data_IF_845846671771
#
_entry.id   IF_845846671771
#
_cell.length_a   1.000
_cell.length_b   1.000
_cell.length_c   1.000
_cell.angle_alpha   90.00
_cell.angle_beta   90.00
_cell.angle_gamma   90.00
#
_symmetry.space_group_name_H-M   'P 1'
#
loop_
_entity.id
_entity.type
_entity.pdbx_description
1 polymer ?
#
# COMPACT_ATOMS: atom_id res chain seq x y z
N UNK A 1 19.46 8.26 -7.30
CA UNK A 1 18.38 7.79 -7.43
C UNK A 1 17.98 6.65 -9.34
N UNK A 2 18.01 5.74 -8.51
CA UNK A 2 18.15 4.20 -9.29
C UNK A 2 16.61 4.09 -10.23
N UNK A 3 15.79 5.30 -10.38
CA UNK A 3 14.78 5.49 -11.23
C UNK A 3 13.34 4.65 -10.24
N UNK A 4 13.34 4.15 -9.52
CA UNK A 4 12.64 2.92 -8.79
C UNK A 4 10.68 4.13 -8.70
N UNK A 5 10.71 5.45 -8.45
CA UNK A 5 9.67 5.98 -8.49
C UNK A 5 9.17 6.29 -9.95
N UNK A 6 10.21 6.59 -10.81
CA UNK A 6 9.90 6.94 -12.49
C UNK A 6 9.10 5.55 -13.14
N UNK A 7 10.06 4.37 -12.88
CA UNK A 7 9.10 3.32 -13.03
C UNK A 7 7.68 3.17 -12.38
N UNK A 8 7.53 3.44 -11.31
CA UNK A 8 6.14 3.43 -10.32
C UNK A 8 5.04 4.57 -11.20
N UNK A 9 5.17 5.88 -11.93
CA UNK A 9 4.95 6.61 -12.40
C UNK A 9 4.61 6.24 -13.66
N UNK A 10 5.19 5.58 -14.30
CA UNK A 10 4.57 4.85 -15.39
C UNK A 10 4.09 3.95 -15.35
N UNK A 11 3.95 2.87 -14.58
CA UNK A 11 3.49 1.97 -14.70
C UNK A 11 1.67 2.26 -14.23
N UNK A 12 1.78 3.86 -13.12
CA UNK A 12 0.35 4.49 -13.13
C UNK A 12 -0.40 4.88 -14.10
N UNK A 13 0.75 5.46 -15.11
CA UNK A 13 0.33 5.75 -16.49
C UNK A 13 0.34 7.62 -15.95
N UNK A 14 1.24 8.21 -15.22
CA UNK A 14 1.77 9.58 -14.84
C UNK A 14 2.75 9.83 -15.70
N UNK A 15 3.66 9.54 -16.29
CA UNK A 15 4.73 8.93 -17.03
C UNK A 15 4.39 8.49 -18.14
N UNK A 16 4.60 8.83 -19.68
CA UNK A 16 4.98 7.94 -20.93
C UNK A 16 6.25 7.30 -21.11
N UNK A 17 6.76 5.92 -20.97
CA UNK A 17 7.78 5.09 -21.63
C UNK A 17 8.68 6.01 -22.60
N UNK A 18 9.71 6.36 -22.89
CA UNK A 18 10.44 6.50 -23.95
C UNK A 18 10.40 5.58 -24.86
N UNK A 19 10.35 4.50 -24.53
CA UNK A 19 9.83 3.13 -25.73
C UNK A 19 9.52 1.78 -24.91
N UNK A 20 8.77 1.25 -25.44
CA UNK A 20 7.77 0.31 -25.18
C UNK A 20 6.02 0.76 -24.85
N UNK A 21 5.92 -0.94 -24.27
CA UNK A 21 4.32 -0.31 -24.29
C UNK A 21 3.97 -0.99 -22.64
N UNK A 22 3.21 -0.07 -22.24
CA UNK A 22 2.18 -0.54 -21.01
C UNK A 22 1.01 -1.40 -21.16
N UNK A 23 0.76 -2.52 -21.08
CA UNK A 23 -0.58 -3.41 -20.66
C UNK A 23 -0.93 -3.88 -19.27
N UNK A 24 -2.21 -3.25 -18.87
CA UNK A 24 -2.66 -2.98 -18.03
C UNK A 24 -4.01 -4.37 -18.27
N UNK A 25 -3.97 -4.97 -17.21
CA UNK A 25 -4.87 -6.37 -17.15
C UNK A 25 -6.23 -5.41 -16.78
N UNK A 26 -6.90 -6.60 -17.77
CA UNK A 26 -8.71 -6.36 -17.62
C UNK A 26 -8.91 -6.51 -16.11
N UNK A 27 -9.88 -5.16 -15.52
CA UNK A 27 -10.63 -5.68 -13.95
C UNK A 27 -9.03 -5.25 -13.01
N UNK A 28 -7.80 -4.57 -13.86
CA UNK A 28 -7.07 -3.90 -12.62
C UNK A 28 -7.31 -2.56 -11.85
N UNK A 29 -7.64 -2.69 -10.45
CA UNK A 29 -7.83 -1.32 -9.62
C UNK A 29 -6.68 -1.34 -9.08
N UNK A 30 -5.83 -0.30 -9.29
CA UNK A 30 -4.81 -0.30 -8.74
C UNK A 30 -5.06 1.39 -7.97
N UNK A 31 -3.79 1.09 -6.72
CA UNK A 31 -4.42 2.05 -5.42
C UNK A 31 -2.76 2.60 -5.37
N UNK A 32 -2.25 3.64 -5.14
CA UNK A 32 -1.03 4.19 -4.77
C UNK A 32 -0.97 4.80 -3.79
N UNK A 33 0.09 4.36 -2.77
CA UNK A 33 0.53 5.50 -1.82
C UNK A 33 1.68 5.79 -1.74
N UNK A 34 2.11 7.44 -1.89
CA UNK A 34 3.39 7.63 -2.35
C UNK A 34 4.05 8.25 -1.02
N UNK A 35 5.47 8.28 -0.73
CA UNK A 35 6.21 8.57 0.07
C UNK A 35 5.94 9.53 0.65
N UNK A 36 5.42 10.72 0.25
CA UNK A 36 4.45 11.72 0.65
C UNK A 36 3.49 12.25 0.56
N UNK A 37 2.65 12.00 1.34
CA UNK A 37 1.44 12.18 1.44
C UNK A 37 0.70 13.83 1.13
N UNK A 38 0.01 14.03 0.60
CA UNK A 38 -0.63 15.34 0.56
C UNK A 38 -2.15 15.30 0.34
N UNK A 39 -2.81 16.24 0.77
CA UNK A 39 -4.43 16.57 0.61
C UNK A 39 -4.35 17.64 0.70
N UNK A 40 -5.77 17.90 -0.69
CA UNK A 40 -6.21 19.24 -1.15
C UNK A 40 -6.41 20.11 -0.17
N UNK A 41 -6.72 19.82 0.73
CA UNK A 41 -7.37 20.51 1.81
C UNK A 41 -6.90 20.43 3.11
N UNK A 42 -5.49 20.81 3.75
CA UNK A 42 -5.21 20.20 4.51
C UNK A 42 -5.68 20.70 6.17
N UNK A 43 -6.60 22.19 6.20
CA UNK A 43 -7.10 22.69 7.43
C UNK A 43 -8.27 21.89 7.55
N UNK A 44 -9.29 21.15 6.69
CA UNK A 44 -10.11 20.00 7.01
C UNK A 44 -9.75 19.09 7.83
N UNK A 45 -11.29 18.83 8.68
CA UNK A 45 -11.32 17.68 9.36
C UNK A 45 -11.14 16.55 9.13
N UNK A 46 -10.92 14.76 9.77
CA UNK A 46 -10.28 13.89 9.14
C UNK A 46 -12.31 13.25 8.67
N UNK A 47 -13.54 13.69 9.00
CA UNK A 47 -14.72 13.28 8.83
C UNK A 47 -14.69 14.15 7.60
N UNK A 48 -14.71 15.25 7.54
CA UNK A 48 -14.95 16.40 6.37
C UNK A 48 -14.11 15.81 5.32
N UNK A 49 -12.87 15.19 5.39
CA UNK A 49 -12.62 15.01 4.27
C UNK A 49 -12.91 13.83 3.90
N UNK A 50 -13.14 12.47 4.42
CA UNK A 50 -14.05 11.83 4.09
C UNK A 50 -15.57 11.78 3.30
N UNK A 51 -16.20 12.54 3.89
CA UNK A 51 -17.65 12.86 3.67
C UNK A 51 -17.61 13.93 1.96
N UNK A 52 -16.87 14.57 1.86
CA UNK A 52 -16.27 15.31 0.42
C UNK A 52 -15.38 14.29 -0.63
N UNK A 53 -14.69 13.75 -0.13
CA UNK A 53 -13.66 13.28 -1.02
C UNK A 53 -14.25 11.83 -1.27
N UNK A 54 -15.14 10.80 -0.72
CA UNK A 54 -15.49 10.22 -0.61
C UNK A 54 -17.47 10.12 -1.31
N UNK A 55 -17.76 11.05 -0.84
CA UNK A 55 -19.07 11.17 -1.28
C UNK A 55 -19.78 10.63 -0.09
N UNK A 56 -19.45 10.43 1.45
CA UNK A 56 -19.83 9.33 2.17
C UNK A 56 -20.90 10.18 3.31
N UNK A 57 -21.81 9.36 3.81
CA UNK A 57 -22.42 10.07 5.65
C UNK A 57 -21.40 10.62 6.37
N UNK A 58 -21.53 10.92 6.95
CA UNK A 58 -21.17 11.37 8.47
C UNK A 58 -21.11 9.69 9.26
N UNK A 59 -22.15 9.06 8.96
CA UNK A 59 -21.76 8.01 9.93
C UNK A 59 -20.81 6.98 9.41
N UNK A 60 -20.93 6.98 7.90
CA UNK A 60 -20.12 5.57 7.29
C UNK A 60 -18.40 6.35 7.62
N UNK A 61 -18.59 7.85 6.85
CA UNK A 61 -17.01 8.35 7.51
C UNK A 61 -16.92 8.39 9.01
N UNK A 62 -17.04 8.72 10.12
CA UNK A 62 -16.92 8.01 10.98
C UNK A 62 -16.27 6.62 11.36
N UNK A 63 -16.66 5.80 10.79
CA UNK A 63 -16.92 4.03 11.14
C UNK A 63 -15.54 3.54 10.52
N UNK A 64 -15.39 4.21 9.13
CA UNK A 64 -14.47 4.12 8.11
C UNK A 64 -12.92 4.76 9.01
N UNK A 65 -13.35 5.63 9.90
CA UNK A 65 -12.09 6.04 10.81
C UNK A 65 -11.33 5.61 11.60
N UNK A 66 -12.74 5.10 12.20
CA UNK A 66 -12.93 4.21 13.16
C UNK A 66 -11.85 2.75 12.99
N UNK A 67 -12.23 2.02 11.97
CA UNK A 67 -11.49 0.85 11.62
C UNK A 67 -9.92 1.23 11.34
N UNK A 68 -9.66 2.16 10.78
CA UNK A 68 -8.22 2.87 10.37
C UNK A 68 -7.81 3.50 11.66
N UNK A 69 -8.24 3.60 12.96
CA UNK A 69 -7.73 3.33 14.29
C UNK A 69 -7.73 5.18 14.67
N UNK A 70 -8.03 5.60 14.12
CA UNK A 70 -8.64 7.10 14.38
C UNK A 70 -10.32 7.41 15.13
N UNK A 71 -10.09 7.84 16.43
CA UNK A 71 -11.01 7.08 17.40
C UNK A 71 -11.44 8.12 18.17
N UNK A 72 -12.56 8.84 18.72
CA UNK A 72 -12.92 9.86 19.73
C UNK A 72 -12.34 11.16 18.45
N UNK A 73 -11.78 12.22 19.60
CA UNK A 73 -11.47 13.20 19.09
C UNK A 73 -10.69 13.41 17.92
N UNK A 74 -9.88 12.55 17.85
CA UNK A 74 -9.01 12.40 16.64
C UNK A 74 -9.21 12.69 14.94
N UNK A 75 -10.60 12.09 15.17
CA UNK A 75 -11.57 12.58 14.09
C UNK A 75 -11.66 14.13 13.83
N UNK A 76 -11.51 14.61 14.28
CA UNK A 76 -12.04 15.73 15.00
C UNK A 76 -10.48 17.14 14.60
N UNK A 77 -9.54 16.30 14.45
CA UNK A 77 -8.30 16.85 14.21
C UNK A 77 -8.23 17.29 12.44
N UNK A 78 -8.01 18.50 12.02
CA UNK A 78 -6.88 19.15 10.99
C UNK A 78 -5.89 18.12 10.25
N UNK A 79 -6.15 17.69 8.88
CA UNK A 79 -5.28 17.22 8.34
C UNK A 79 -3.65 17.60 8.50
N UNK A 80 -3.85 18.68 8.71
CA UNK A 80 -2.76 19.81 8.66
C UNK A 80 -1.52 19.42 10.23
N UNK A 81 -2.64 18.58 11.30
CA UNK A 81 -2.02 18.67 12.52
C UNK A 81 -1.40 17.13 13.03
N UNK A 82 -2.10 16.37 12.01
CA UNK A 82 -1.98 14.90 12.10
C UNK A 82 -0.18 14.72 11.51
N UNK A 83 0.43 13.43 12.29
CA UNK A 83 1.77 13.53 11.84
C UNK A 83 1.90 12.39 10.31
N UNK A 84 3.24 12.33 9.60
CA UNK A 84 3.76 11.56 8.51
C UNK A 84 2.97 10.04 8.60
N UNK A 85 3.01 9.47 9.43
CA UNK A 85 2.37 8.10 9.87
C UNK A 85 0.38 8.15 9.52
N UNK A 86 0.57 8.88 10.60
CA UNK A 86 -1.55 9.33 10.40
C UNK A 86 -1.79 10.08 9.04
N UNK A 87 -1.21 10.54 8.26
CA UNK A 87 -1.28 11.05 6.83
C UNK A 87 -1.36 9.78 6.04
N UNK A 88 0.15 8.84 6.45
CA UNK A 88 -0.18 7.88 5.25
C UNK A 88 -1.55 6.94 5.78
N UNK A 89 -1.88 6.98 7.31
CA UNK A 89 -3.24 6.08 7.32
C UNK A 89 -4.58 6.75 6.90
N UNK A 90 -4.29 7.54 7.04
CA UNK A 90 -5.46 8.48 6.34
C UNK A 90 -5.84 8.25 5.15
N UNK A 91 -4.53 8.26 4.00
CA UNK A 91 -4.43 8.13 2.76
C UNK A 91 -5.14 6.90 2.15
N UNK A 92 -4.51 5.58 3.20
CA UNK A 92 -4.95 4.13 3.03
C UNK A 92 -6.67 4.13 3.42
N UNK A 93 -7.09 4.65 4.13
CA UNK A 93 -8.52 4.73 4.66
C UNK A 93 -9.31 5.27 3.42
N UNK A 94 -8.49 6.12 2.39
CA UNK A 94 -9.23 6.57 1.74
C UNK A 94 -9.48 5.61 0.65
N UNK A 95 -8.06 5.38 0.17
CA UNK A 95 -7.78 4.29 -1.37
C UNK A 95 -8.38 3.18 -0.78
N UNK A 96 -8.55 2.54 0.56
CA UNK A 96 -9.39 1.36 0.56
C UNK A 96 -10.53 1.07 1.08
N UNK A 97 -10.88 2.54 0.38
CA UNK A 97 -12.99 2.63 1.00
C UNK A 97 -13.20 2.31 -0.80
N UNK A 98 -12.83 2.53 -1.96
CA UNK A 98 -13.65 1.60 -2.93
C UNK A 98 -12.52 -0.25 -3.25
N UNK A 99 -13.07 -0.47 -3.83
CA UNK A 99 -12.79 -2.26 -4.10
C UNK A 99 -11.24 -1.52 -4.89
N UNK A 100 -10.10 -2.47 -4.32
CA UNK A 100 -8.98 -2.32 -4.94
C UNK A 100 -8.37 -3.99 -4.89
N UNK A 101 -7.43 -3.98 -6.16
CA UNK A 101 -6.99 -5.12 -5.85
C UNK A 101 -5.46 -5.42 -6.53
N UNK A 102 -5.00 -4.20 -6.70
CA UNK A 102 -3.48 -4.02 -7.12
C UNK A 102 -2.78 -2.58 -6.02
N UNK A 103 -2.10 -2.98 -4.77
CA UNK A 103 -1.60 -1.55 -3.84
C UNK A 103 -0.23 -1.23 -4.06
N UNK A 104 0.20 -0.17 -4.57
CA UNK A 104 1.12 0.17 -4.81
C UNK A 104 1.97 1.07 -3.60
N UNK A 105 3.15 1.01 -3.09
CA UNK A 105 3.51 1.76 -1.63
C UNK A 105 4.93 2.04 -1.95
N UNK A 106 5.01 3.69 -2.45
CA UNK A 106 6.46 3.99 -2.03
C UNK A 106 6.81 4.54 -0.46
N UNK A 107 8.42 3.74 -0.15
CA UNK A 107 8.67 3.90 1.03
C UNK A 107 7.52 3.95 1.83
N UNK A 108 7.00 3.16 2.23
CA UNK A 108 5.61 2.91 3.34
C UNK A 108 6.34 3.14 4.85
N UNK A 109 7.44 2.87 5.11
CA UNK A 109 7.72 2.45 6.53
C UNK A 109 8.77 3.75 6.50
N UNK A 110 9.01 4.71 5.66
CA UNK A 110 10.03 5.71 6.03
C UNK A 110 9.40 6.72 6.56
N UNK A 111 10.61 7.55 7.89
CA UNK A 111 10.10 8.20 8.83
C UNK A 111 9.14 8.07 9.72
N UNK A 112 8.52 6.78 9.81
CA UNK A 112 7.10 6.52 10.58
C UNK A 112 7.80 6.06 12.17
N UNK A 113 6.91 6.38 13.01
CA UNK A 113 7.01 5.81 14.38
C UNK A 113 6.52 4.31 14.69
N UNK A 114 6.88 3.74 15.29
CA UNK A 114 6.26 2.43 15.73
C UNK A 114 5.63 1.90 15.39
N UNK A 115 4.29 2.93 16.25
CA UNK A 115 2.90 2.33 15.94
C UNK A 115 2.77 2.52 14.43
N UNK A 116 2.89 3.73 14.26
CA UNK A 116 2.62 3.97 12.43
C UNK A 116 3.28 2.30 11.40
N UNK A 117 4.50 2.55 12.05
CA UNK A 117 5.21 1.40 11.33
C UNK A 117 4.48 0.05 11.04
N UNK A 118 4.07 -0.50 12.43
CA UNK A 118 3.54 -1.86 12.98
C UNK A 118 1.81 -1.62 12.17
N UNK A 119 1.27 -0.65 11.95
CA UNK A 119 0.12 -0.65 11.84
C UNK A 119 0.00 -1.10 10.15
N UNK A 120 0.43 -0.09 9.15
CA UNK A 120 1.24 -0.22 8.18
C UNK A 120 1.22 -1.64 7.48
N UNK A 121 2.18 -2.38 8.06
CA UNK A 121 2.22 -3.70 8.35
C UNK A 121 1.29 -4.82 8.18
N UNK A 122 0.45 -4.47 9.42
CA UNK A 122 -1.07 -5.38 9.51
C UNK A 122 -1.57 -4.77 8.76
N UNK A 123 -2.02 -3.50 7.93
CA UNK A 123 -2.87 -3.04 6.51
C UNK A 123 -2.22 -4.37 5.09
N UNK A 124 -0.85 -4.32 5.17
CA UNK A 124 -0.94 -4.65 4.09
C UNK A 124 -0.62 -6.59 4.31
N UNK A 125 -0.52 -6.92 5.65
CA UNK A 125 -0.68 -8.22 5.85
C UNK A 125 -1.88 -8.95 5.60
N UNK A 126 -3.18 -7.68 5.88
CA UNK A 126 -4.48 -7.94 5.56
C UNK A 126 -5.22 -7.68 4.01
N UNK A 127 -4.49 -7.53 3.28
CA UNK A 127 -4.43 -6.92 1.86
C UNK A 127 -4.98 -8.55 1.34
N UNK A 128 -5.65 -8.67 0.58
CA UNK A 128 -6.30 -9.57 -0.18
C UNK A 128 -5.88 -9.60 -2.25
N UNK A 129 -4.60 -8.73 -1.99
CA UNK A 129 -4.75 -8.64 -3.52
C UNK A 129 -3.04 -8.33 -3.87
N UNK A 130 -2.77 -7.95 -5.12
CA UNK A 130 -1.24 -7.99 -5.86
C UNK A 130 -0.26 -6.29 -4.90
N UNK A 131 0.50 -6.81 -3.82
CA UNK A 131 1.28 -5.96 -3.29
C UNK A 131 2.69 -5.18 -4.46
N UNK A 132 2.32 -4.42 -4.77
CA UNK A 132 4.08 -3.67 -5.25
C UNK A 132 4.32 -2.36 -4.51
N UNK A 133 5.94 -2.76 -3.78
CA UNK A 133 6.33 -1.98 -3.02
C UNK A 133 7.68 -1.38 -3.49
N UNK A 134 8.15 -0.23 -3.30
CA UNK A 134 9.52 0.03 -3.25
C UNK A 134 9.97 -0.10 -1.45
N UNK A 135 11.14 0.15 -1.18
CA UNK A 135 11.13 -0.03 0.40
C UNK A 135 12.83 -0.07 0.77
N UNK A 136 13.45 0.37 1.67
CA UNK A 136 14.70 0.53 1.91
C UNK A 136 15.22 -0.08 3.09
N UNK A 137 13.37 -0.42 3.67
CA UNK A 137 13.30 -1.52 5.01
C UNK A 137 14.12 -3.35 4.75
N UNK A 138 14.86 -3.34 4.86
CA UNK A 138 15.30 -4.66 4.61
C UNK A 138 14.16 -5.95 5.62
N UNK A 139 13.64 -5.70 7.16
CA UNK A 139 12.59 -6.14 7.56
C UNK A 139 11.25 -6.44 7.04
N UNK A 140 11.31 -5.36 6.98
CA UNK A 140 9.76 -5.23 6.12
C UNK A 140 9.83 -5.67 4.35
N UNK A 141 10.93 -5.75 3.66
CA UNK A 141 11.31 -6.46 2.78
C UNK A 141 11.05 -8.27 2.60
N UNK A 142 11.85 -8.24 3.52
CA UNK A 142 11.72 -10.27 3.89
C UNK A 142 11.05 -10.76 4.19
N UNK A 143 9.62 -9.93 5.00
CA UNK A 143 8.39 -10.12 5.33
C UNK A 143 7.21 -10.28 4.31
N UNK A 144 7.08 -9.56 3.24
CA UNK A 144 6.57 -9.30 2.34
C UNK A 144 6.61 -9.58 0.94
N UNK A 145 8.54 -10.14 0.34
CA UNK A 145 8.24 -9.63 -0.43
C UNK A 145 8.51 -11.50 -0.87
N UNK A 146 7.41 -11.96 -2.30
CA UNK A 146 7.42 -13.24 -2.75
C UNK A 146 8.33 -13.16 -4.02
N UNK A 147 8.63 -12.00 -4.35
CA UNK A 147 9.45 -11.68 -5.97
C UNK A 147 10.00 -10.38 -5.96
N UNK A 148 11.24 -10.20 -5.88
CA UNK A 148 11.96 -8.86 -6.32
C UNK A 148 12.53 -8.24 -7.39
N UNK A 149 12.20 -7.11 -7.83
CA UNK A 149 12.12 -6.86 -8.79
C UNK A 149 13.63 -5.86 -8.65
N UNK A 150 14.95 -5.42 -9.17
CA UNK A 150 15.89 -5.56 -8.86
C UNK A 150 16.22 -4.20 -9.74
N UNK A 151 16.39 -3.11 -9.69
CA UNK A 151 16.91 -2.21 -10.85
C UNK A 151 18.35 -1.30 -10.43
N UNK A 152 19.17 -1.93 -11.16
CA UNK A 152 20.68 -1.38 -11.16
C UNK A 152 21.25 -1.06 -12.31
N UNK A 153 21.42 -0.03 -12.61
CA UNK A 153 22.23 0.51 -13.73
C UNK A 153 21.53 0.13 -15.21
N UNK A 154 20.01 0.57 -14.66
CA UNK A 154 19.37 0.74 -16.32
C UNK A 154 18.75 -0.23 -16.38
N UNK A 155 19.11 -1.68 -15.75
CA UNK A 155 18.72 -3.16 -15.58
C UNK A 155 17.79 -3.40 -14.91
N UNK A 156 16.35 -3.86 -14.90
CA UNK A 156 15.81 -4.85 -14.59
C UNK A 156 16.05 -6.13 -14.36
N UNK A 157 16.32 -6.58 -12.94
CA UNK A 157 16.39 -8.23 -12.51
C UNK A 157 15.39 -8.67 -12.11
N UNK A 158 14.81 -9.42 -12.73
CA UNK A 158 13.74 -10.44 -11.70
C UNK A 158 13.87 -11.57 -11.28
N UNK A 159 13.55 -11.77 -9.84
CA UNK A 159 13.81 -12.85 -9.21
C UNK A 159 12.58 -13.19 -8.78
N UNK A 160 12.28 -14.72 -8.39
CA UNK A 160 11.09 -15.28 -7.96
C UNK A 160 11.68 -15.91 -6.35
N UNK A 161 11.42 -15.07 -5.14
CA UNK A 161 11.92 -15.62 -4.40
C UNK A 161 11.97 -14.42 -2.55
N UNK A 162 12.48 -15.45 -1.47
CA UNK A 162 12.01 -14.11 -0.76
C UNK A 162 13.57 -13.22 -0.89
N UNK A 163 13.46 -11.77 -0.24
CA UNK A 163 14.79 -10.81 -0.49
C UNK A 163 16.15 -11.83 -0.36
N UNK A 164 16.60 -12.54 1.08
CA UNK A 164 17.39 -13.19 1.82
C UNK A 164 17.65 -14.32 0.65
N UNK A 165 17.16 -14.68 -0.09
CA UNK A 165 17.11 -15.68 -1.30
C UNK A 165 17.92 -14.97 -2.74
N UNK A 166 17.46 -13.96 -2.71
CA UNK A 166 17.77 -13.05 -4.12
C UNK A 166 19.43 -12.53 -3.36
N UNK A 167 19.49 -12.12 -1.88
CA UNK A 167 21.25 -11.63 -1.82
C UNK A 167 21.95 -13.01 -2.20
N UNK A 168 21.66 -14.32 -1.42
CA UNK A 168 22.66 -15.13 -1.87
C UNK A 168 22.55 -15.68 -3.50
N UNK A 169 21.79 -15.32 -3.80
CA UNK A 169 22.04 -14.99 -5.71
C UNK A 169 22.79 -14.56 -6.15
N UNK A 170 22.25 -13.09 -5.90
CA UNK A 170 23.60 -11.84 -6.90
C UNK A 170 25.13 -12.45 -5.82
N UNK A 171 25.45 -12.94 -4.64
CA UNK A 171 26.54 -13.19 -4.45
C UNK A 171 27.13 -14.48 -5.04
N UNK A 172 26.41 -15.40 -5.44
CA UNK A 172 26.68 -16.20 -6.50
C UNK A 172 26.96 -16.02 -7.98
N UNK A 173 26.72 -14.58 -8.38
CA UNK A 173 26.91 -14.42 -9.70
C UNK A 173 26.24 -14.97 -10.79
N UNK A 174 25.10 -15.54 -10.41
CA UNK A 174 24.52 -16.53 -11.08
C UNK A 174 23.54 -15.55 -11.90
N UNK A 175 22.97 -16.07 -13.00
CA UNK A 175 21.90 -15.16 -14.03
C UNK A 175 20.76 -16.26 -13.46
N UNK A 176 19.44 -15.33 -13.27
CA UNK A 176 17.99 -15.73 -13.06
C UNK A 176 17.83 -16.98 -14.37
N UNK A 177 17.67 -18.24 -14.32
CA UNK A 177 16.63 -18.77 -14.78
C UNK A 177 15.36 -18.76 -14.71
N UNK A 178 14.67 -18.32 -15.14
CA UNK A 178 13.23 -17.19 -14.75
C UNK A 178 12.84 -18.77 -14.69
N UNK A 179 11.96 -19.34 -13.74
CA UNK A 179 11.15 -20.50 -12.79
C UNK A 179 9.69 -20.16 -13.55
N UNK A 180 9.10 -21.12 -14.10
CA UNK A 180 7.63 -20.67 -14.15
C UNK A 180 6.76 -20.09 -12.98
N UNK A 181 6.18 -19.34 -12.68
CA UNK A 181 5.49 -18.95 -11.44
C UNK A 181 5.35 -20.09 -10.58
N UNK A 182 5.75 -19.91 -9.74
CA UNK A 182 5.34 -21.07 -8.41
C UNK A 182 4.15 -20.52 -7.89
N UNK A 183 2.98 -21.75 -7.50
CA UNK A 183 1.43 -21.27 -6.97
C UNK A 183 1.90 -20.24 -5.46
N UNK A 184 1.40 -19.11 -5.69
CA UNK A 184 1.37 -18.54 -4.23
C UNK A 184 0.83 -19.25 -3.20
N UNK A 185 1.69 -19.45 -2.04
CA UNK A 185 1.01 -19.77 -0.75
C UNK A 185 -0.31 -18.97 -0.80
N UNK A 186 -1.37 -20.14 -0.06
CA UNK A 186 -2.62 -19.75 -0.31
C UNK A 186 -2.30 -18.50 1.59
N UNK A 187 -2.61 -17.70 1.52
CA UNK A 187 -2.78 -16.48 3.13
C UNK A 187 -3.81 -17.04 3.60
N UNK A 188 -3.44 -17.67 5.03
CA UNK A 188 -4.97 -18.01 5.77
C UNK A 188 -5.31 -16.50 5.85
N UNK A 189 -6.54 -16.40 5.39
CA UNK A 189 -7.29 -15.06 5.45
C UNK A 189 -7.42 -15.25 7.45
N UNK A 190 -7.14 -13.32 7.91
CA UNK A 190 -7.75 -13.48 9.09
C UNK A 190 -9.07 -13.49 9.57
N UNK A 191 -9.83 -13.91 10.28
CA UNK A 191 -11.03 -13.92 10.57
C UNK A 191 -11.09 -12.30 11.12
N UNK A 192 -11.63 -11.61 9.63
CA UNK A 192 -12.13 -10.44 9.81
C UNK A 192 -13.48 -10.18 9.89
N UNK A 193 -14.08 -9.98 10.90
CA UNK A 193 -15.65 -9.69 11.56
C UNK A 193 -16.54 -9.05 9.99
N UNK A 194 -17.10 -9.84 9.36
CA UNK A 194 -18.22 -9.23 8.41
C UNK A 194 -18.94 -8.49 8.75
N UNK A 195 -19.46 -7.03 8.06
CA UNK A 195 -20.30 -6.45 8.35
C UNK A 195 -21.43 -6.87 8.99
N UNK A 196 -22.03 -8.09 8.77
CA UNK A 196 -22.99 -9.12 9.15
C UNK A 196 -22.97 -9.40 10.49
N UNK A 197 -22.00 -9.17 11.29
CA UNK A 197 -21.63 -9.65 12.61
C UNK A 197 -22.01 -8.28 13.67
N UNK A 198 -22.57 -7.80 13.51
CA UNK A 198 -23.02 -6.22 14.15
C UNK A 198 -24.38 -6.55 14.42
N UNK A 199 -24.45 -6.75 15.87
CA UNK A 199 -26.05 -6.94 16.74
C UNK A 199 -26.86 -5.82 15.76
N UNK A 200 -27.91 -5.63 15.26
CA UNK A 200 -28.49 -4.51 15.03
C UNK A 200 -29.48 -4.34 16.48
N UNK A 201 -29.55 -3.20 16.87
CA UNK A 201 -30.19 -2.48 17.64
C UNK A 201 -31.84 -2.64 17.67
N UNK A 202 -32.65 -2.99 19.14
CA UNK A 202 -33.46 -3.36 19.11
C UNK A 202 -34.49 -2.05 18.50
N UNK A 203 -35.80 -2.75 17.94
CA UNK A 203 -36.45 -1.81 17.43
C UNK A 203 -37.44 -0.64 18.79
#
# INVERSE_FOLDING_TARGET
GAGKTTLLRILLGEETPDEGTIRKGVGLKPAYLPQQVYFANPHRNLIDTLIYDKNVSMQTARGRLGSFQFTGEQQLKTVDMLSGGEKSRLRLCELMYDPLNFLILDEPTNHLDLASREWIEEAVEAFDGTLLFVSHDRYFVERFATRVLYLEDGRLTDFIGSYSDFLKFREKGETPENPAPAPQPKRKKPDVPTLDDVPRPPE
#
